data_IF_588660705439
#
_entry.id   IF_588660705439
#
_cell.length_a   1.000
_cell.length_b   1.000
_cell.length_c   1.000
_cell.angle_alpha   90.00
_cell.angle_beta   90.00
_cell.angle_gamma   90.00
#
_symmetry.space_group_name_H-M   'P 1'
#
loop_
_entity.id
_entity.type
_entity.pdbx_description
1 polymer ?
#
# COMPACT_ATOMS: atom_id res chain seq x y z
N UNK A 1 -69.46 19.99 43.08
CA UNK A 1 -68.78 20.46 41.83
C UNK A 1 -67.43 20.84 41.83
N UNK A 2 -66.49 19.33 41.35
CA UNK A 2 -65.27 19.68 41.06
C UNK A 2 -64.77 18.56 40.08
N UNK A 3 -64.82 19.06 38.78
CA UNK A 3 -64.08 18.56 37.77
C UNK A 3 -63.62 19.74 37.07
N UNK A 4 -62.31 18.87 36.86
CA UNK A 4 -61.09 19.55 36.03
C UNK A 4 -60.05 18.09 35.77
N UNK A 5 -60.18 18.17 34.61
CA UNK A 5 -58.60 18.17 33.81
C UNK A 5 -57.94 16.90 33.83
N UNK A 6 -58.50 16.04 32.84
CA UNK A 6 -57.61 14.74 32.93
C UNK A 6 -57.00 15.18 30.90
N UNK A 7 -56.23 15.82 31.43
CA UNK A 7 -55.65 16.50 29.73
C UNK A 7 -53.98 16.58 29.98
N UNK A 8 -53.25 15.89 29.37
CA UNK A 8 -51.80 15.36 29.80
C UNK A 8 -51.33 14.02 29.64
N UNK A 9 -51.53 13.34 28.63
CA UNK A 9 -50.93 11.79 28.42
C UNK A 9 -51.03 11.50 26.23
N UNK A 10 -50.33 13.16 26.26
CA UNK A 10 -50.11 13.37 24.57
C UNK A 10 -48.97 14.20 24.13
N UNK A 11 -47.86 13.68 24.97
CA UNK A 11 -46.30 14.71 24.22
C UNK A 11 -45.12 13.81 24.43
N UNK A 12 -44.65 12.32 24.70
CA UNK A 12 -43.65 12.17 25.13
C UNK A 12 -43.47 10.77 24.00
N UNK A 13 -44.60 10.35 23.18
CA UNK A 13 -44.20 9.52 21.41
C UNK A 13 -43.52 9.93 20.72
N UNK A 14 -43.40 11.79 20.76
CA UNK A 14 -42.80 12.23 19.53
C UNK A 14 -41.49 12.72 19.62
N UNK A 15 -40.88 12.63 20.79
CA UNK A 15 -39.52 13.12 21.30
C UNK A 15 -38.80 11.37 21.31
N UNK A 16 -38.90 10.63 21.14
CA UNK A 16 -38.45 9.23 20.92
C UNK A 16 -38.36 8.96 19.55
N UNK A 17 -39.35 8.94 18.39
CA UNK A 17 -39.11 8.91 17.05
C UNK A 17 -37.84 10.02 16.44
N UNK A 18 -37.90 11.13 17.01
CA UNK A 18 -36.51 12.72 16.38
C UNK A 18 -35.22 11.96 17.06
N UNK A 19 -35.17 11.01 18.11
CA UNK A 19 -33.42 10.74 18.49
C UNK A 19 -33.13 9.52 17.47
N UNK A 20 -34.27 8.51 17.06
CA UNK A 20 -33.84 7.52 16.53
C UNK A 20 -33.69 7.84 15.11
N UNK A 21 -34.60 9.05 14.39
CA UNK A 21 -34.36 9.15 12.89
C UNK A 21 -33.12 10.09 12.80
N UNK A 22 -32.94 10.98 13.62
CA UNK A 22 -30.97 11.64 13.71
C UNK A 22 -29.96 10.63 13.91
N UNK A 23 -30.38 9.28 14.29
CA UNK A 23 -28.90 7.97 14.96
C UNK A 23 -28.68 7.77 13.74
N UNK A 24 -29.83 7.42 12.86
CA UNK A 24 -29.81 6.28 11.77
C UNK A 24 -29.24 7.11 10.50
N UNK A 25 -29.78 8.57 10.03
CA UNK A 25 -28.54 9.45 9.03
C UNK A 25 -27.27 9.40 9.51
N UNK A 26 -26.73 9.66 10.91
CA UNK A 26 -25.79 9.86 10.94
C UNK A 26 -24.77 9.04 10.86
N UNK A 27 -25.29 7.12 11.50
CA UNK A 27 -24.76 6.21 10.86
C UNK A 27 -24.71 5.88 9.50
N UNK A 28 -25.84 5.88 8.75
CA UNK A 28 -25.42 6.08 7.35
C UNK A 28 -24.65 6.54 6.87
N UNK A 29 -24.19 8.13 7.23
CA UNK A 29 -23.05 8.54 6.74
C UNK A 29 -21.85 8.09 7.26
N UNK A 30 -21.59 8.18 8.14
CA UNK A 30 -20.45 6.95 8.97
C UNK A 30 -20.08 6.42 8.02
N UNK A 31 -20.87 4.94 7.95
CA UNK A 31 -20.91 3.74 6.96
C UNK A 31 -20.22 4.31 5.67
N UNK A 32 -21.23 5.14 4.58
CA UNK A 32 -20.57 5.69 3.41
C UNK A 32 -19.31 6.48 3.93
N UNK A 33 -18.93 6.94 4.25
CA UNK A 33 -17.16 8.01 4.57
C UNK A 33 -16.47 6.26 4.91
N UNK A 34 -16.67 5.11 5.68
CA UNK A 34 -15.89 4.17 5.83
C UNK A 34 -15.95 3.42 4.67
N UNK A 35 -16.81 3.26 4.17
CA UNK A 35 -16.53 2.24 2.93
C UNK A 35 -16.02 3.17 1.88
N UNK A 36 -15.89 4.06 1.89
CA UNK A 36 -15.50 5.26 0.35
C UNK A 36 -14.05 5.25 1.15
N UNK A 37 -13.20 5.34 1.89
CA UNK A 37 -12.46 5.00 2.46
C UNK A 37 -11.69 4.01 2.98
N UNK A 38 -12.38 2.74 2.60
CA UNK A 38 -11.71 1.47 3.01
C UNK A 38 -11.70 1.55 1.15
N UNK A 39 -12.56 1.77 0.34
CA UNK A 39 -12.57 1.57 -1.07
C UNK A 39 -10.81 2.39 -1.44
N UNK A 40 -11.14 3.56 -1.18
CA UNK A 40 -10.33 4.47 -1.59
C UNK A 40 -8.50 2.96 -1.29
N UNK A 41 -8.60 2.99 0.05
CA UNK A 41 -7.39 2.06 0.49
C UNK A 41 -7.20 0.81 -0.55
N UNK A 42 -8.27 0.28 -0.55
CA UNK A 42 -7.97 -0.89 -1.41
C UNK A 42 -7.61 -0.40 -3.13
N UNK A 43 -8.29 0.34 -3.58
CA UNK A 43 -7.85 1.14 -4.88
C UNK A 43 -6.30 1.33 -4.69
N UNK A 44 -5.56 2.41 -3.78
CA UNK A 44 -4.36 2.60 -3.75
C UNK A 44 -3.62 1.57 -3.58
N UNK A 45 -4.14 0.34 -2.80
CA UNK A 45 -3.42 -0.91 -2.77
C UNK A 45 -3.19 -1.61 -3.83
N UNK A 46 -3.88 -1.91 -4.50
CA UNK A 46 -4.12 -2.58 -5.65
C UNK A 46 -3.52 -1.66 -6.66
N UNK A 47 -3.33 -0.45 -6.68
CA UNK A 47 -3.35 -0.06 -8.45
C UNK A 47 -2.01 0.92 -8.54
N UNK A 48 -1.98 1.48 -6.99
CA UNK A 48 -0.48 1.97 -7.01
C UNK A 48 0.44 1.50 -5.89
N UNK A 49 0.46 1.06 -5.27
CA UNK A 49 1.15 0.44 -3.63
C UNK A 49 1.10 -0.71 -3.68
N UNK A 50 1.11 -1.98 -4.64
CA UNK A 50 1.20 -3.29 -4.02
C UNK A 50 2.33 -3.64 -3.30
N UNK A 51 3.34 -3.21 -2.99
CA UNK A 51 3.81 -3.14 -1.47
C UNK A 51 3.61 -1.56 -0.83
N UNK A 52 2.58 -2.01 0.28
CA UNK A 52 2.46 -0.50 1.34
C UNK A 52 3.68 -0.81 2.73
N UNK A 53 3.96 -1.32 2.84
CA UNK A 53 4.72 -2.38 4.27
C UNK A 53 6.53 -2.49 4.10
N UNK A 54 7.02 -1.93 4.61
CA UNK A 54 8.71 -2.04 4.46
C UNK A 54 8.83 -3.76 4.61
N UNK A 55 7.84 -4.63 5.26
CA UNK A 55 8.30 -6.14 4.96
C UNK A 55 7.36 -6.35 3.52
N UNK A 56 6.77 -5.96 2.62
CA UNK A 56 6.48 -6.35 1.20
C UNK A 56 7.36 -5.77 0.20
N UNK A 57 7.92 -4.55 0.56
CA UNK A 57 9.52 -3.92 -0.22
C UNK A 57 10.60 -5.37 0.06
N UNK A 58 10.50 -5.97 1.25
CA UNK A 58 11.57 -7.30 1.19
C UNK A 58 11.84 -7.98 1.17
N UNK A 59 10.44 -8.83 0.60
CA UNK A 59 10.18 -9.74 0.17
C UNK A 59 10.24 -9.80 -1.23
N UNK A 60 9.53 -8.35 -1.72
CA UNK A 60 9.33 -8.18 -2.90
C UNK A 60 11.11 -7.96 -3.73
N UNK A 61 11.99 -7.40 -2.86
CA UNK A 61 13.17 -7.19 -3.58
C UNK A 61 14.22 -8.06 -3.43
N UNK A 62 13.96 -9.23 -2.24
CA UNK A 62 14.03 -10.83 -2.45
C UNK A 62 13.66 -11.77 -3.60
N UNK A 63 12.61 -11.05 -4.02
CA UNK A 63 11.85 -12.05 -5.53
C UNK A 63 13.09 -11.50 -6.63
N UNK A 64 13.61 -10.22 -6.31
CA UNK A 64 14.04 -9.84 -7.49
C UNK A 64 16.03 -10.10 -7.59
N UNK A 65 16.05 -10.70 -6.07
CA UNK A 65 17.33 -10.93 -6.28
C UNK A 65 17.77 -12.71 -6.45
N UNK A 66 16.14 -13.29 -6.26
CA UNK A 66 16.21 -14.66 -6.36
C UNK A 66 16.20 -14.80 -8.02
N UNK A 67 15.29 -13.88 -8.88
CA UNK A 67 15.52 -13.71 -10.41
C UNK A 67 16.34 -13.29 -11.32
N UNK A 68 16.89 -12.18 -10.42
CA UNK A 68 18.52 -11.97 -10.82
C UNK A 68 19.46 -13.05 -10.57
N UNK A 69 19.40 -13.59 -9.58
CA UNK A 69 20.70 -15.03 -9.57
C UNK A 69 20.36 -16.04 -10.41
N UNK A 70 18.81 -16.85 -10.81
CA UNK A 70 18.44 -17.43 -11.48
C UNK A 70 18.99 -17.46 -12.82
N UNK A 71 18.20 -16.30 -13.58
CA UNK A 71 19.29 -15.93 -14.84
C UNK A 71 20.59 -15.63 -15.05
N UNK A 72 21.22 -15.20 -14.11
CA UNK A 72 22.84 -15.02 -13.93
C UNK A 72 23.38 -16.59 -14.02
N UNK A 73 23.04 -17.31 -13.39
CA UNK A 73 23.63 -18.98 -13.21
C UNK A 73 23.32 -19.00 -14.71
N UNK A 74 22.42 -19.46 -15.10
CA UNK A 74 22.04 -19.61 -16.81
C UNK A 74 22.93 -19.30 -17.64
N UNK A 75 23.18 -17.70 -17.85
CA UNK A 75 24.03 -16.93 -18.16
C UNK A 75 25.00 -17.17 -18.35
N UNK A 76 25.92 -17.52 -17.03
CA UNK A 76 27.25 -17.90 -16.50
C UNK A 76 27.98 -19.14 -17.51
N UNK A 77 28.09 -19.12 -18.89
CA UNK A 77 28.97 -19.13 -19.99
C UNK A 77 29.99 -18.14 -19.46
N UNK A 78 31.54 -19.34 -19.89
CA UNK A 78 32.79 -18.02 -19.90
C UNK A 78 32.85 -16.60 -20.57
N UNK A 79 31.94 -16.95 -21.39
CA UNK A 79 32.17 -15.25 -22.36
C UNK A 79 30.46 -14.07 -22.39
N UNK A 80 29.68 -14.70 -21.19
CA UNK A 80 28.77 -13.79 -21.78
C UNK A 80 29.02 -12.71 -20.17
N UNK A 81 29.25 -12.86 -19.34
CA UNK A 81 29.69 -12.43 -17.88
C UNK A 81 29.99 -10.59 -17.91
N UNK A 82 30.34 -10.46 -19.23
CA UNK A 82 31.03 -8.84 -19.78
C UNK A 82 30.74 -8.30 -20.72
N UNK A 83 29.06 -9.08 -20.60
CA UNK A 83 28.06 -7.81 -21.62
C UNK A 83 27.63 -6.84 -21.01
N UNK A 84 27.78 -5.08 -22.00
CA UNK A 84 27.67 -3.87 -21.47
C UNK A 84 26.46 -4.09 -20.23
N UNK A 85 25.67 -5.11 -21.45
CA UNK A 85 23.92 -4.64 -20.56
C UNK A 85 23.96 -5.26 -19.38
N UNK A 86 24.42 -6.48 -19.31
CA UNK A 86 24.19 -7.38 -18.13
C UNK A 86 25.22 -6.42 -16.57
N UNK A 87 25.83 -5.45 -17.03
CA UNK A 87 26.22 -4.53 -15.92
C UNK A 87 26.01 -3.38 -15.69
N UNK A 88 25.03 -3.17 -16.62
CA UNK A 88 23.96 -2.15 -16.38
C UNK A 88 23.11 -2.70 -15.39
N UNK A 89 22.21 -3.66 -15.74
CA UNK A 89 21.56 -4.35 -14.88
C UNK A 89 22.13 -4.72 -13.45
N UNK A 90 22.79 -5.02 -13.42
CA UNK A 90 23.93 -5.18 -12.36
C UNK A 90 24.14 -3.93 -11.46
N UNK A 91 24.13 -3.01 -12.25
CA UNK A 91 24.41 -1.37 -11.54
C UNK A 91 22.87 -0.98 -11.20
N UNK A 92 21.89 -1.34 -11.75
CA UNK A 92 20.57 -0.57 -11.63
C UNK A 92 20.05 -1.90 -9.89
N UNK A 93 20.32 -2.89 -10.43
CA UNK A 93 19.79 -3.94 -9.52
C UNK A 93 20.57 -3.17 -7.73
N UNK A 94 21.52 -3.17 -7.87
CA UNK A 94 22.08 -2.43 -6.48
C UNK A 94 21.81 -1.09 -6.10
N UNK A 95 21.58 -0.54 -7.24
CA UNK A 95 21.24 0.88 -6.76
C UNK A 95 19.94 0.67 -6.50
N UNK A 96 19.36 0.16 -6.36
CA UNK A 96 17.72 -0.17 -6.02
C UNK A 96 17.50 -1.02 -4.66
N UNK A 97 18.17 -2.47 -4.44
CA UNK A 97 18.80 -2.50 -3.22
C UNK A 97 19.49 -1.59 -2.39
N UNK A 98 19.88 -0.27 -2.45
CA UNK A 98 20.28 0.78 -1.37
C UNK A 98 18.99 1.33 -1.58
N UNK A 99 18.42 2.27 -2.45
CA UNK A 99 16.84 2.65 -2.45
C UNK A 99 16.00 1.84 -1.46
N UNK A 100 15.84 0.80 -1.53
CA UNK A 100 15.08 0.00 -0.94
C UNK A 100 15.56 -0.05 1.00
N UNK A 101 16.69 -0.31 1.29
CA UNK A 101 17.42 0.12 2.31
C UNK A 101 17.28 1.18 2.83
N UNK A 102 16.98 2.49 2.12
CA UNK A 102 16.82 3.96 2.55
C UNK A 102 15.37 4.27 2.93
N UNK A 103 14.89 3.94 1.89
CA UNK A 103 13.15 3.93 2.43
C UNK A 103 12.84 3.36 3.76
N UNK A 104 13.56 1.91 4.13
CA UNK A 104 13.32 1.41 5.69
C UNK A 104 13.85 2.03 6.84
N UNK A 105 14.52 2.85 6.39
CA UNK A 105 15.50 3.41 6.96
C UNK A 105 14.88 4.85 7.90
N UNK A 106 14.45 5.34 6.72
CA UNK A 106 13.55 6.77 6.69
C UNK A 106 12.01 6.49 7.60
N UNK A 107 12.00 5.14 7.01
CA UNK A 107 10.15 4.75 7.81
C UNK A 107 10.69 4.28 9.37
N UNK A 108 11.72 3.69 9.19
CA UNK A 108 12.39 3.81 10.80
C UNK A 108 11.95 4.43 11.91
N UNK A 109 12.96 5.77 11.37
CA UNK A 109 13.34 7.08 11.85
C UNK A 109 11.78 7.46 12.30
N UNK A 110 11.05 7.84 11.34
CA UNK A 110 10.00 8.45 11.37
C UNK A 110 9.23 7.95 12.44
N UNK A 111 8.90 8.91 13.63
CA UNK A 111 8.49 8.77 14.73
C UNK A 111 6.94 9.31 14.07
N UNK A 112 5.95 8.00 13.91
CA UNK A 112 4.47 8.75 13.19
C UNK A 112 3.76 8.06 13.69
N UNK A 113 2.40 8.88 14.36
CA UNK A 113 1.06 7.61 15.10
C UNK A 113 0.51 6.60 13.37
N UNK A 114 0.83 7.58 12.53
CA UNK A 114 0.62 6.53 11.20
C UNK A 114 1.34 5.31 10.99
N UNK A 115 2.65 4.95 11.47
CA UNK A 115 3.12 3.96 11.39
C UNK A 115 2.47 2.89 12.37
N UNK A 116 1.69 3.44 13.70
CA UNK A 116 1.06 2.18 14.42
C UNK A 116 -0.34 2.25 13.74
N UNK A 117 -1.39 2.84 12.48
CA UNK A 117 -2.42 2.40 11.93
C UNK A 117 -2.46 1.80 10.24
N UNK A 118 -0.96 2.40 9.71
CA UNK A 118 -0.97 1.70 8.79
C UNK A 118 0.40 0.85 8.25
N UNK A 119 1.15 1.03 9.37
CA UNK A 119 2.21 -0.15 9.30
C UNK A 119 3.23 0.63 8.65
N UNK A 120 3.34 1.85 7.96
CA UNK A 120 3.97 3.22 7.33
C UNK A 120 3.95 4.20 6.93
N UNK A 121 5.09 4.97 7.14
CA UNK A 121 5.03 6.21 6.80
C UNK A 121 4.14 7.33 6.05
N UNK A 122 3.29 7.97 5.97
CA UNK A 122 2.83 8.47 4.44
C UNK A 122 3.85 9.11 3.26
N UNK A 123 4.59 9.89 3.87
CA UNK A 123 6.01 10.52 3.02
C UNK A 123 6.79 9.22 2.56
N UNK A 124 6.46 8.28 3.07
CA UNK A 124 7.64 7.05 2.65
C UNK A 124 6.93 6.27 1.48
N UNK A 125 5.51 7.18 1.41
CA UNK A 125 4.59 5.67 0.27
C UNK A 125 4.77 6.74 -1.23
N UNK A 126 5.28 7.81 -1.34
CA UNK A 126 5.45 8.64 -2.90
C UNK A 126 7.13 7.59 -3.37
N UNK A 127 7.95 7.51 -2.25
CA UNK A 127 9.25 6.80 -2.61
C UNK A 127 9.26 5.33 -2.76
N UNK A 128 8.49 4.44 -2.32
CA UNK A 128 8.26 3.27 -2.29
C UNK A 128 7.06 2.84 -3.80
N UNK A 129 6.55 3.59 -4.20
CA UNK A 129 5.72 3.57 -5.47
C UNK A 129 6.83 3.80 -6.44
N UNK A 130 7.58 5.00 -6.55
CA UNK A 130 9.02 5.25 -7.64
C UNK A 130 9.76 4.03 -7.52
N UNK A 131 10.10 3.72 -6.59
CA UNK A 131 10.89 2.05 -6.66
C UNK A 131 10.21 0.74 -6.73
N UNK A 132 8.95 1.19 -7.04
CA UNK A 132 8.39 -0.41 -7.54
C UNK A 132 8.14 -0.30 -8.75
N UNK A 133 8.04 0.68 -9.29
CA UNK A 133 8.05 0.90 -11.04
C UNK A 133 9.11 0.89 -11.41
N UNK A 134 10.32 1.44 -10.96
CA UNK A 134 11.55 1.02 -11.30
C UNK A 134 12.10 -0.49 -11.34
N UNK A 135 11.98 -0.92 -9.86
CA UNK A 135 11.81 -2.56 -9.58
C UNK A 135 11.13 -3.45 -10.73
N UNK A 136 9.41 -3.25 -11.55
CA UNK A 136 9.10 -4.00 -12.28
C UNK A 136 10.05 -3.43 -13.79
N UNK A 137 10.24 -2.15 -13.78
CA UNK A 137 10.97 -1.92 -15.18
C UNK A 137 12.21 -2.85 -15.15
N UNK A 138 13.06 -2.89 -14.34
CA UNK A 138 14.26 -3.71 -13.76
C UNK A 138 13.79 -5.36 -14.03
N UNK A 139 12.71 -5.76 -13.48
CA UNK A 139 12.71 -7.22 -13.56
C UNK A 139 12.27 -7.81 -15.16
N UNK A 140 11.30 -6.55 -16.06
CA UNK A 140 10.81 -7.24 -17.15
C UNK A 140 12.37 -7.10 -17.97
N UNK A 141 13.07 -5.85 -18.11
CA UNK A 141 14.30 -5.75 -18.47
C UNK A 141 15.56 -7.82 -18.44
N UNK A 142 15.11 -7.82 -17.24
CA UNK A 142 16.02 -9.40 -17.21
C UNK A 142 15.60 -10.31 -17.63
N UNK A 143 13.80 -10.51 -17.55
CA UNK A 143 13.16 -11.15 -18.05
C UNK A 143 13.42 -11.26 -19.67
N UNK A 144 13.40 -9.86 -19.97
CA UNK A 144 13.37 -9.85 -21.61
C UNK A 144 14.73 -10.27 -22.42
N UNK A 145 16.06 -9.44 -21.46
CA UNK A 145 17.63 -10.28 -21.42
C UNK A 145 17.91 -11.98 -21.36
N UNK A 146 16.75 -12.49 -21.01
CA UNK A 146 16.81 -13.65 -20.62
C UNK A 146 16.35 -14.56 -21.75
N UNK A 147 15.40 -14.18 -22.31
CA UNK A 147 14.62 -14.61 -23.55
C UNK A 147 15.44 -14.37 -25.21
N UNK A 148 16.27 -13.50 -24.52
CA UNK A 148 16.66 -12.93 -25.87
C UNK A 148 18.06 -14.02 -26.07
N UNK A 149 18.36 -14.48 -24.94
CA UNK A 149 20.15 -15.25 -24.94
C UNK A 149 19.50 -17.18 -24.63
N UNK A 150 18.43 -16.97 -24.75
CA UNK A 150 17.73 -18.49 -24.79
C UNK A 150 17.58 -19.20 -26.34
#
# INVERSE_FOLDING_TARGET
MASREIGGVIDDGEKIGRWIGIGNGMTAVIVIILAGLYGLYRYLRSFIYPCLTPFELEQTSKSLDDVYRSVRDVSAGPAESDAPEWNNIAKDHLSLKIEASDIRKKNLQAASPWKKYLGFHPDTMLEIARWYKKHEELKCRILTAREEHL
#
